data_IF_262330974176
#
_entry.id   IF_262330974176
#
_cell.length_a   1.000
_cell.length_b   1.000
_cell.length_c   1.000
_cell.angle_alpha   90.00
_cell.angle_beta   90.00
_cell.angle_gamma   90.00
#
_symmetry.space_group_name_H-M   'P 1'
#
loop_
_entity.id
_entity.type
_entity.pdbx_description
1 polymer ?
#
# COMPACT_ATOMS: atom_id res chain seq x y z
N UNK A 1 11.01 13.60 -0.46
CA UNK A 1 10.34 12.05 -0.70
C UNK A 1 9.58 11.79 0.93
N UNK A 2 8.51 11.52 0.89
CA UNK A 2 8.19 11.44 2.18
C UNK A 2 8.59 9.82 2.83
N UNK A 3 8.66 9.78 4.16
CA UNK A 3 8.81 8.33 4.86
C UNK A 3 7.92 7.35 4.31
N UNK A 4 8.40 6.00 4.12
CA UNK A 4 7.10 4.97 4.21
C UNK A 4 6.16 4.98 5.82
N UNK A 5 4.98 4.50 5.21
CA UNK A 5 3.64 4.91 6.60
C UNK A 5 3.47 3.56 6.68
N UNK A 6 3.55 2.69 8.34
CA UNK A 6 3.08 1.99 8.41
C UNK A 6 1.80 2.12 9.44
N UNK A 7 0.69 1.17 8.78
CA UNK A 7 -0.72 0.74 9.43
C UNK A 7 -1.29 -0.44 9.84
N UNK A 8 -1.00 -1.37 10.81
CA UNK A 8 -1.50 -2.86 10.35
C UNK A 8 -0.78 -3.25 9.74
N UNK A 9 -1.30 -3.90 8.92
CA UNK A 9 -0.70 -4.87 7.53
C UNK A 9 -0.65 -4.19 6.10
N UNK A 10 -0.95 -2.77 6.49
CA UNK A 10 -0.48 -2.18 5.01
C UNK A 10 0.97 -1.51 5.58
N UNK A 11 0.95 -0.65 4.14
CA UNK A 11 2.43 -0.38 4.14
C UNK A 11 2.39 0.66 3.12
N UNK A 12 2.08 2.06 2.87
CA UNK A 12 2.32 3.13 1.74
C UNK A 12 3.85 3.52 2.18
N UNK A 13 4.37 3.20 0.47
CA UNK A 13 5.40 3.82 0.18
C UNK A 13 5.58 4.49 -0.90
N UNK A 14 6.00 5.96 -0.69
CA UNK A 14 6.02 6.84 -1.22
C UNK A 14 7.08 6.75 -2.47
N UNK A 15 6.56 6.73 -3.91
CA UNK A 15 6.60 6.93 -4.77
C UNK A 15 6.83 8.32 -5.87
N UNK A 16 7.48 8.32 -7.11
CA UNK A 16 7.88 9.45 -7.57
C UNK A 16 6.35 9.61 -8.92
N UNK A 17 6.03 8.64 -9.20
CA UNK A 17 4.75 8.68 -10.36
C UNK A 17 4.51 6.93 -10.25
N UNK A 18 3.20 6.94 -10.25
CA UNK A 18 2.45 5.68 -10.35
C UNK A 18 2.66 4.61 -12.07
N UNK A 19 2.79 3.62 -12.00
CA UNK A 19 2.73 2.83 -13.32
C UNK A 19 0.98 3.57 -14.21
N UNK A 20 1.39 3.03 -15.88
CA UNK A 20 0.17 2.78 -16.25
C UNK A 20 -0.65 2.10 -15.94
N UNK A 21 -2.09 2.16 -15.44
CA UNK A 21 -3.08 1.33 -15.34
C UNK A 21 -4.42 1.96 -15.48
N UNK A 22 -5.31 1.02 -14.98
CA UNK A 22 -6.69 1.29 -14.47
C UNK A 22 -6.65 2.20 -13.78
N UNK A 23 -7.42 3.97 -13.78
CA UNK A 23 -7.44 4.93 -12.85
C UNK A 23 -8.59 5.46 -12.90
N UNK A 24 -9.14 5.50 -11.69
CA UNK A 24 -11.08 5.66 -11.31
C UNK A 24 -10.33 7.18 -10.01
N UNK A 25 -11.60 8.00 -10.06
CA UNK A 25 -11.26 9.15 -8.87
C UNK A 25 -12.27 8.39 -7.97
N UNK A 26 -11.75 8.42 -7.01
CA UNK A 26 -12.64 8.13 -5.44
C UNK A 26 -12.89 8.65 -4.04
N UNK A 27 -13.56 8.79 -3.20
CA UNK A 27 -13.63 9.81 -2.05
C UNK A 27 -13.00 8.96 -0.97
N UNK A 28 -12.56 7.50 -0.93
CA UNK A 28 -12.83 5.90 -0.04
C UNK A 28 -12.07 5.71 -1.13
N UNK A 29 -11.22 4.89 -0.47
CA UNK A 29 -9.85 3.64 -0.81
C UNK A 29 -10.27 2.30 -0.13
N UNK A 30 -10.18 1.47 0.18
CA UNK A 30 -9.46 0.33 0.91
C UNK A 30 -8.34 -0.72 0.46
N UNK A 31 -7.72 -0.26 1.19
CA UNK A 31 -5.83 -0.14 1.12
C UNK A 31 -5.56 -1.41 1.81
N UNK A 32 -6.35 -2.08 2.84
CA UNK A 32 -6.02 -3.13 3.16
C UNK A 32 -7.24 -4.13 3.99
N UNK A 33 -6.92 -5.41 3.97
CA UNK A 33 -8.23 -5.79 4.91
C UNK A 33 -7.39 -6.43 5.76
N UNK A 34 -7.48 -6.32 7.22
CA UNK A 34 -6.94 -7.44 7.82
C UNK A 34 -7.84 -8.84 8.64
N UNK A 35 -7.14 -9.94 8.61
CA UNK A 35 -7.53 -11.20 8.78
C UNK A 35 -8.54 -11.06 9.86
N UNK A 36 -8.66 -10.28 10.95
CA UNK A 36 -9.94 -9.93 11.88
C UNK A 36 -10.84 -9.47 11.18
N UNK A 37 -11.08 -9.08 9.71
CA UNK A 37 -12.10 -8.39 9.26
C UNK A 37 -12.67 -7.16 9.09
N UNK A 38 -11.79 -6.37 9.19
CA UNK A 38 -11.33 -4.89 9.58
C UNK A 38 -10.69 -4.05 7.77
N UNK A 39 -11.30 -3.03 7.81
CA UNK A 39 -10.41 -2.20 6.43
C UNK A 39 -9.14 -1.84 7.21
N UNK A 40 -8.77 -1.08 6.63
CA UNK A 40 -7.88 -0.21 6.29
C UNK A 40 -7.77 0.77 5.30
N UNK A 41 -8.53 2.00 5.09
CA UNK A 41 -9.40 2.97 4.42
C UNK A 41 -8.78 4.12 4.63
N UNK A 42 -8.41 4.48 3.54
CA UNK A 42 -8.05 5.83 2.81
C UNK A 42 -9.58 6.82 2.62
N UNK A 43 -9.79 8.13 3.24
CA UNK A 43 -10.70 8.76 3.28
C UNK A 43 -10.86 10.40 3.31
N UNK A 44 -11.56 10.87 2.40
CA UNK A 44 -11.36 12.34 1.78
C UNK A 44 -12.71 13.16 1.91
N UNK A 45 -12.97 14.49 1.90
CA UNK A 45 -14.10 15.07 1.40
C UNK A 45 -13.68 15.35 -0.17
N UNK A 46 -12.59 15.45 -0.83
CA UNK A 46 -12.01 15.24 -1.89
C UNK A 46 -11.71 14.32 -3.04
N UNK A 47 -12.24 14.03 -3.89
CA UNK A 47 -11.80 13.00 -5.00
C UNK A 47 -10.62 12.76 -5.09
N UNK A 48 -9.56 11.79 -4.87
CA UNK A 48 -8.27 11.44 -5.23
C UNK A 48 -7.91 10.02 -6.56
N UNK A 49 -6.72 9.99 -7.01
CA UNK A 49 -6.69 8.79 -7.79
C UNK A 49 -6.63 7.28 -7.21
N UNK A 50 -7.48 6.77 -7.61
CA UNK A 50 -6.79 5.04 -7.48
C UNK A 50 -6.67 4.66 -8.24
N UNK A 51 -5.47 3.94 -8.51
CA UNK A 51 -4.80 3.85 -9.82
C UNK A 51 -4.22 1.96 -9.49
N UNK A 52 -4.70 0.99 -10.41
CA UNK A 52 -4.32 0.10 -10.70
C UNK A 52 -3.66 -0.33 -11.63
N UNK A 53 -2.19 -0.87 -11.04
CA UNK A 53 -1.18 -0.73 -12.62
C UNK A 53 -1.64 -2.15 -13.58
N UNK A 54 -1.08 -2.29 -14.09
CA UNK A 54 -1.53 -3.28 -15.19
C UNK A 54 -0.86 -5.12 -14.26
N UNK A 55 0.14 -5.27 -13.30
CA UNK A 55 0.91 -5.97 -12.76
C UNK A 55 -0.07 -6.08 -11.40
N UNK A 56 -1.34 -5.51 -11.41
CA UNK A 56 -2.07 -5.84 -10.39
C UNK A 56 -1.75 -4.67 -9.15
N UNK A 57 -0.44 -4.13 -8.89
CA UNK A 57 -0.39 -3.32 -7.41
C UNK A 57 -1.14 -1.86 -7.99
N UNK A 58 -2.11 -1.99 -6.31
CA UNK A 58 -2.18 -0.62 -6.20
C UNK A 58 -1.46 0.40 -5.72
N UNK A 59 -2.14 1.66 -6.11
CA UNK A 59 -1.39 2.70 -5.88
C UNK A 59 -2.55 4.17 -5.85
N UNK A 60 -2.13 5.04 -4.79
CA UNK A 60 -3.17 5.96 -4.82
C UNK A 60 -2.21 7.50 -5.35
N UNK A 61 -2.86 8.47 -6.07
CA UNK A 61 -1.97 9.87 -5.82
C UNK A 61 -3.56 10.72 -5.22
N UNK A 62 -2.99 11.41 -3.91
CA UNK A 62 -3.56 12.35 -3.24
C UNK A 62 -2.90 13.15 -3.58
N UNK A 63 -3.89 14.32 -3.87
CA UNK A 63 -3.81 15.84 -3.80
C UNK A 63 -3.68 16.61 -2.21
N UNK A 64 -3.98 15.80 -1.68
CA UNK A 64 -4.14 16.43 -0.19
C UNK A 64 -3.60 15.84 0.88
N UNK A 65 -3.51 15.99 2.30
CA UNK A 65 -3.30 14.97 3.18
C UNK A 65 -4.80 14.23 3.61
N UNK A 66 -4.56 13.16 3.38
CA UNK A 66 -5.80 12.03 3.19
C UNK A 66 -6.16 10.97 4.67
N UNK A 67 -6.75 10.80 5.74
CA UNK A 67 -6.85 10.00 6.76
C UNK A 67 -6.86 8.50 6.29
N UNK A 68 -5.68 7.91 6.77
CA UNK A 68 -5.78 6.90 6.73
C UNK A 68 -6.16 6.12 8.16
N UNK A 69 -7.53 5.45 7.82
CA UNK A 69 -8.29 4.89 9.60
C UNK A 69 -8.12 3.83 9.36
N UNK A 70 -8.58 2.78 10.43
CA UNK A 70 -8.95 1.62 10.53
C UNK A 70 -10.35 1.42 10.95
N UNK A 71 -11.32 1.25 10.22
CA UNK A 71 -12.65 0.94 10.67
C UNK A 71 -13.16 -0.22 11.05
N UNK A 72 -13.30 -0.41 12.75
CA UNK A 72 -14.14 -1.04 13.43
C UNK A 72 -14.30 -0.78 14.52
N UNK A 73 -15.92 -1.21 14.89
CA UNK A 73 -17.07 -0.48 15.32
C UNK A 73 -16.62 -0.66 16.84
N UNK A 74 -15.57 -0.87 17.26
CA UNK A 74 -15.40 -0.75 18.62
C UNK A 74 -13.89 -0.55 19.26
N UNK A 75 -13.01 0.27 18.41
CA UNK A 75 -11.80 -0.06 18.70
C UNK A 75 -11.18 0.92 17.51
N UNK A 76 -10.99 2.09 17.65
CA UNK A 76 -10.54 3.21 16.85
C UNK A 76 -8.93 3.22 16.85
N UNK A 77 -8.06 2.37 16.26
CA UNK A 77 -6.85 2.68 15.99
C UNK A 77 -6.28 3.65 15.87
N UNK A 78 -5.05 4.52 16.30
CA UNK A 78 -5.17 5.99 15.80
C UNK A 78 -4.92 5.96 14.35
N UNK A 79 -5.75 6.83 14.16
CA UNK A 79 -6.11 7.23 12.45
C UNK A 79 -4.35 8.22 12.08
N UNK A 80 -3.78 7.90 11.06
CA UNK A 80 -2.99 8.77 10.15
C UNK A 80 -3.15 9.82 9.20
N UNK A 81 -2.27 11.01 9.23
CA UNK A 81 -2.47 11.99 8.20
C UNK A 81 -1.36 11.37 7.30
N UNK A 82 -1.81 10.56 5.93
CA UNK A 82 -1.31 10.69 4.92
C UNK A 82 -0.51 11.91 3.96
N UNK A 83 0.47 12.35 3.75
CA UNK A 83 0.68 13.37 2.86
C UNK A 83 0.26 13.62 1.59
N UNK A 84 -0.03 14.50 0.92
CA UNK A 84 -0.23 14.70 -0.40
C UNK A 84 0.82 13.90 -1.37
N UNK A 85 0.79 13.34 -1.78
CA UNK A 85 1.35 12.40 -3.53
C UNK A 85 1.20 11.13 -3.68
N UNK A 86 2.23 10.37 -4.33
CA UNK A 86 1.53 9.20 -5.28
C UNK A 86 2.12 8.16 -4.16
N UNK A 87 1.35 7.23 -3.59
CA UNK A 87 1.99 6.21 -2.81
C UNK A 87 1.33 5.28 -2.71
N UNK A 88 2.79 4.27 -3.60
CA UNK A 88 2.59 2.07 -3.59
C UNK A 88 1.41 1.88 -2.73
N UNK A 89 0.67 1.22 -2.40
CA UNK A 89 0.06 -0.06 -1.50
C UNK A 89 0.86 -1.30 -1.39
N UNK A 90 1.48 -1.37 -0.28
CA UNK A 90 1.86 -2.33 0.35
C UNK A 90 1.16 -4.06 1.17
N UNK A 91 0.72 -4.91 0.63
CA UNK A 91 0.00 -5.52 2.03
C UNK A 91 0.98 -6.75 2.28
N UNK A 92 1.30 -7.30 3.58
CA UNK A 92 1.94 -8.20 3.97
C UNK A 92 0.89 -9.37 3.33
N UNK A 93 1.49 -9.95 2.61
CA UNK A 93 1.27 -11.50 2.32
C UNK A 93 1.79 -12.47 3.58
N UNK A 94 0.39 -13.07 3.85
CA UNK A 94 0.66 -14.17 4.83
C UNK A 94 1.78 -14.70 4.74
N UNK A 95 2.49 -15.21 6.23
CA UNK A 95 3.86 -16.33 5.73
C UNK A 95 3.50 -17.46 5.56
N UNK A 96 3.75 -17.70 4.17
CA UNK A 96 3.66 -19.38 4.13
C UNK A 96 4.75 -20.28 4.58
N UNK A 97 4.60 -20.97 5.04
CA UNK A 97 5.59 -21.40 6.23
C UNK A 97 5.98 -22.54 4.85
N UNK A 98 5.91 -22.70 3.54
CA UNK A 98 6.46 -23.57 2.52
C UNK A 98 7.55 -23.16 1.67
N UNK A 99 7.44 -21.42 2.18
CA UNK A 99 8.44 -20.85 1.39
C UNK A 99 10.38 -20.59 2.03
N UNK A 100 10.71 -22.22 1.52
CA UNK A 100 12.20 -22.74 1.73
C UNK A 100 13.30 -21.36 0.56
N UNK A 101 13.29 -20.48 1.23
CA UNK A 101 14.52 -19.82 0.78
C UNK A 101 15.92 -20.18 0.34
N UNK A 102 15.59 -20.77 -0.77
CA UNK A 102 17.45 -21.90 -1.39
C UNK A 102 18.38 -20.58 -0.88
N UNK A 103 19.41 -20.19 -0.37
CA UNK A 103 20.07 -20.02 0.09
C UNK A 103 21.64 -20.56 -0.67
N UNK A 104 21.49 -20.29 -2.06
CA UNK A 104 22.51 -20.62 -2.85
C UNK A 104 22.94 -19.18 -3.65
N UNK A 105 23.94 -18.54 -3.17
CA UNK A 105 24.53 -17.57 -4.16
C UNK A 105 25.44 -17.87 -5.36
N UNK A 106 24.67 -17.19 -6.56
CA UNK A 106 25.37 -18.14 -7.84
C UNK A 106 26.65 -17.30 -7.84
N UNK A 107 27.83 -18.19 -7.33
CA UNK A 107 28.89 -18.11 -7.92
C UNK A 107 28.94 -18.46 -9.36
N UNK A 108 29.39 -16.89 -9.88
CA UNK A 108 29.96 -16.71 -11.69
C UNK A 108 31.38 -17.18 -11.34
N UNK A 109 31.82 -17.90 -12.03
CA UNK A 109 32.95 -18.20 -12.64
C UNK A 109 32.92 -17.51 -14.29
N UNK A 110 34.11 -16.64 -13.78
CA UNK A 110 34.61 -15.96 -15.53
C UNK A 110 36.07 -16.29 -15.61
N UNK A 111 35.61 -17.12 -16.38
CA UNK A 111 37.28 -17.90 -17.37
C UNK A 111 37.79 -17.11 -18.38
N UNK A 112 38.82 -16.58 -17.95
CA UNK A 112 39.74 -16.39 -18.85
C UNK A 112 39.60 -16.31 -20.42
#
# INVERSE_FOLDING_TARGET
>A
MHNPIRHGEVMLLPVRCAPAGFTELVTTCVVGHSESGHHHVLDSDTAFARIVAANGDLYVDLDQPTRLSHRKDHDQHRELDVPAGIWRVLRKTEYDVGSSVDPRPRMRYVQD
#
